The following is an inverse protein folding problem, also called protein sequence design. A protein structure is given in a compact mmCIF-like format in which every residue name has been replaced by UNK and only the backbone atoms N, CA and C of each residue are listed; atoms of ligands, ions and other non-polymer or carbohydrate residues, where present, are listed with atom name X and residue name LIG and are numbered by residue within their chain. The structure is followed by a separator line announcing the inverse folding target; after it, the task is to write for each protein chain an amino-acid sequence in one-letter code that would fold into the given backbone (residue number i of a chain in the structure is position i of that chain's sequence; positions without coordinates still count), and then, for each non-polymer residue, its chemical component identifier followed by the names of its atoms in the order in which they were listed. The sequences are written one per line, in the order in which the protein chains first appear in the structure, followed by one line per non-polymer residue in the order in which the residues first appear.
data_IF_382838363022
#
_entry.id   IF_382838363022
#
_cell.length_a   1.000
_cell.length_b   1.000
_cell.length_c   1.000
_cell.angle_alpha   90.00
_cell.angle_beta   90.00
_cell.angle_gamma   90.00
#
_symmetry.space_group_name_H-M   'P 1'
#
loop_
_entity.id
_entity.type
_entity.pdbx_description
1 polymer ?
#
# COMPACT_ATOMS: atom_id res chain seq x y z
N UNK A 1 6.66 23.69 5.87
CA UNK A 1 6.76 22.02 4.98
C UNK A 1 8.53 22.01 5.02
N UNK A 2 9.01 21.19 5.62
CA UNK A 2 10.62 20.64 5.61
C UNK A 2 10.68 19.28 4.89
N UNK A 3 11.50 19.88 4.48
CA UNK A 3 11.81 18.92 2.46
C UNK A 3 12.54 17.80 3.24
N UNK A 4 11.99 16.00 3.77
CA UNK A 4 12.13 15.55 4.26
C UNK A 4 13.41 14.22 2.96
N UNK A 5 12.76 13.58 2.03
CA UNK A 5 13.54 13.82 0.67
C UNK A 5 13.89 14.41 -0.54
N UNK A 6 15.31 13.98 -1.01
CA UNK A 6 15.64 14.82 -1.89
C UNK A 6 15.29 14.71 -3.35
N UNK A 7 15.03 15.37 -4.29
CA UNK A 7 14.63 15.17 -5.52
C UNK A 7 15.47 13.28 -5.85
N UNK A 8 16.79 13.62 -5.54
CA UNK A 8 18.11 12.39 -6.09
C UNK A 8 16.92 11.02 -5.18
N UNK A 9 16.48 11.00 -4.16
CA UNK A 9 16.99 10.08 -3.22
C UNK A 9 15.47 9.77 -3.48
N UNK A 10 13.94 10.46 -3.76
CA UNK A 10 12.82 10.15 -4.44
C UNK A 10 12.89 9.16 -5.78
N UNK A 11 14.01 10.00 -6.83
CA UNK A 11 13.88 9.49 -7.98
C UNK A 11 14.64 7.32 -7.84
N UNK A 12 15.51 7.53 -7.00
CA UNK A 12 16.04 6.16 -6.49
C UNK A 12 15.39 5.33 -5.69
N UNK A 13 14.36 5.88 -4.96
CA UNK A 13 13.07 5.06 -4.39
C UNK A 13 12.01 4.68 -6.01
N UNK A 14 11.66 5.60 -6.50
CA UNK A 14 10.84 5.13 -7.61
C UNK A 14 11.89 3.83 -8.23
N UNK A 15 13.10 3.94 -8.66
CA UNK A 15 13.75 3.12 -9.55
C UNK A 15 13.99 1.82 -8.31
N UNK A 16 13.92 1.93 -6.84
CA UNK A 16 14.32 0.70 -6.35
C UNK A 16 12.60 -0.23 -6.81
N UNK A 17 11.25 0.61 -6.82
CA UNK A 17 9.73 0.40 -7.01
C UNK A 17 10.02 -0.12 -8.52
N UNK A 18 10.68 0.04 -9.42
CA UNK A 18 10.58 -0.38 -11.10
C UNK A 18 10.20 -1.67 -11.04
N UNK A 19 11.01 -2.61 -10.60
CA UNK A 19 10.96 -4.42 -10.69
C UNK A 19 9.09 -4.42 -10.67
N UNK A 20 8.55 -5.33 -11.52
CA UNK A 20 7.42 -5.86 -11.62
C UNK A 20 6.98 -6.60 -10.64
N UNK A 21 5.64 -6.56 -9.80
CA UNK A 21 5.14 -7.36 -8.72
C UNK A 21 5.24 -8.82 -8.87
N UNK A 22 4.59 -9.01 -9.91
CA UNK A 22 4.70 -10.38 -10.98
C UNK A 22 4.74 -10.49 -12.69
N UNK A 23 4.97 -11.50 -12.85
CA UNK A 23 5.49 -11.42 -14.92
C UNK A 23 4.01 -10.75 -15.69
N UNK A 24 3.34 -10.63 -15.19
CA UNK A 24 2.18 -9.86 -15.84
C UNK A 24 1.53 -8.57 -15.23
N UNK A 25 0.74 -7.69 -16.38
CA UNK A 25 -0.25 -6.34 -15.22
C UNK A 25 -1.18 -7.00 -14.03
N UNK A 26 -0.75 -6.74 -13.03
CA UNK A 26 -2.24 -7.23 -12.32
C UNK A 26 -3.45 -6.80 -12.10
N UNK A 27 -3.18 -5.66 -13.01
CA UNK A 27 -4.55 -4.71 -13.39
C UNK A 27 -5.33 -5.59 -14.55
N UNK A 28 -4.82 -6.41 -15.11
CA UNK A 28 -5.54 -6.88 -16.14
C UNK A 28 -6.58 -8.08 -15.87
N UNK A 29 -5.98 -8.89 -14.47
CA UNK A 29 -6.85 -9.71 -14.07
C UNK A 29 -8.16 -9.27 -13.36
N UNK A 30 -7.95 -8.34 -13.09
CA UNK A 30 -9.43 -7.95 -12.65
C UNK A 30 -10.62 -6.59 -13.00
N UNK A 31 -9.51 -5.84 -13.72
CA UNK A 31 -10.49 -5.15 -14.89
C UNK A 31 -11.30 -6.02 -15.68
N UNK A 32 -11.67 -6.99 -16.59
CA UNK A 32 -12.41 -7.88 -17.06
C UNK A 32 -14.02 -8.01 -16.75
N UNK A 33 -13.21 -8.18 -15.09
CA UNK A 33 -14.66 -8.79 -14.07
C UNK A 33 -15.40 -7.36 -13.20
N UNK A 34 -14.61 -5.79 -13.46
CA UNK A 34 -14.98 -4.65 -13.02
C UNK A 34 -14.73 -3.84 -14.08
N UNK A 35 -16.14 -3.95 -15.19
CA UNK A 35 -16.19 -2.89 -16.28
C UNK A 35 -15.05 -2.20 -17.07
N UNK A 36 -13.93 -3.03 -17.06
CA UNK A 36 -12.77 -2.80 -17.51
C UNK A 36 -11.67 -1.79 -16.60
N UNK A 37 -11.73 -1.15 -15.56
CA UNK A 37 -10.91 -0.80 -14.71
C UNK A 37 -10.38 -1.41 -13.36
N UNK A 38 -9.21 -1.73 -13.00
CA UNK A 38 -8.74 -2.31 -12.19
C UNK A 38 -9.21 -2.40 -10.50
N UNK A 39 -9.77 -2.76 -9.81
CA UNK A 39 -10.41 -2.71 -8.42
C UNK A 39 -9.77 -1.68 -7.43
N UNK A 40 -8.42 -1.65 -7.44
CA UNK A 40 -7.59 -0.90 -7.08
C UNK A 40 -7.46 0.70 -7.21
N UNK A 41 -7.97 0.80 -8.89
CA UNK A 41 -7.60 2.42 -9.77
C UNK A 41 -9.65 2.42 -9.45
N UNK A 42 -10.84 1.24 -9.36
CA UNK A 42 -12.17 2.49 -9.13
C UNK A 42 -12.64 2.44 -7.62
N UNK A 43 -12.03 1.77 -6.53
CA UNK A 43 -12.34 2.21 -5.38
C UNK A 43 -11.87 3.43 -4.43
N UNK A 44 -13.05 4.09 -3.89
CA UNK A 44 -12.53 5.10 -3.11
C UNK A 44 -11.87 4.78 -1.98
N UNK A 45 -12.06 3.64 -1.23
CA UNK A 45 -11.33 3.55 -0.11
C UNK A 45 -9.71 3.66 -0.19
N UNK A 46 -9.07 2.80 -1.71
CA UNK A 46 -7.97 2.43 -2.21
C UNK A 46 -7.73 4.05 -2.77
N UNK A 47 -7.88 4.96 -1.85
CA UNK A 47 -7.04 6.90 -2.45
C UNK A 47 -5.33 6.92 -2.06
N UNK A 48 -5.15 7.24 -3.70
CA UNK A 48 -3.51 7.06 -3.64
C UNK A 48 -3.34 8.25 -2.53
N UNK A 49 -2.59 8.17 -1.83
CA UNK A 49 -1.57 9.55 -0.73
C UNK A 49 -0.39 9.42 -1.70
N UNK A 50 0.28 10.50 -1.68
CA UNK A 50 1.53 10.66 -2.23
C UNK A 50 2.40 11.62 -0.76
N UNK A 51 3.80 11.09 -0.74
CA UNK A 51 4.65 12.24 0.01
C UNK A 51 4.58 13.71 -0.38
N UNK A 52 4.50 14.36 0.20
CA UNK A 52 4.32 15.72 0.19
C UNK A 52 5.88 16.29 -0.86
N UNK A 53 7.03 15.76 -1.13
CA UNK A 53 8.34 15.92 -1.84
C UNK A 53 7.46 14.80 -3.41
N UNK A 54 7.28 13.95 -3.14
CA UNK A 54 6.51 13.30 -4.06
C UNK A 54 5.41 14.49 -5.29
N UNK A 55 4.67 14.71 -4.64
CA UNK A 55 3.43 15.16 -5.04
C UNK A 55 4.25 16.27 -5.89
N UNK A 56 5.08 16.87 -5.42
CA UNK A 56 6.03 18.40 -5.82
C UNK A 56 6.60 17.87 -6.99
N UNK A 57 7.30 16.54 -7.13
CA UNK A 57 7.99 16.17 -8.02
C UNK A 57 7.07 15.83 -9.63
N UNK A 58 5.62 15.16 -9.22
CA UNK A 58 4.87 15.02 -10.24
C UNK A 58 4.04 16.24 -10.95
N UNK A 59 4.08 17.62 -9.36
CA UNK A 59 3.32 18.91 -9.86
C UNK A 59 4.02 19.14 -10.99
N UNK A 60 6.16 19.53 -10.94
CA UNK A 60 6.68 20.13 -11.96
C UNK A 60 6.77 19.13 -13.14
N UNK A 61 6.58 17.87 -12.94
CA UNK A 61 7.20 16.61 -14.38
C UNK A 61 5.95 16.62 -15.08
N UNK A 62 4.82 17.08 -15.39
CA UNK A 62 3.44 17.54 -16.00
C UNK A 62 2.45 17.52 -15.30
N UNK A 63 2.33 17.83 -13.76
CA UNK A 63 0.99 17.34 -13.03
C UNK A 63 0.23 16.36 -13.28
N UNK A 64 0.71 15.25 -13.30
CA UNK A 64 0.20 14.07 -13.50
C UNK A 64 -1.17 13.54 -12.39
N UNK A 65 -0.75 14.08 -11.42
CA UNK A 65 -1.45 14.13 -9.56
C UNK A 65 -2.09 15.32 -9.83
N UNK A 66 -3.63 15.08 -9.14
CA UNK A 66 -4.17 16.56 -8.87
C UNK A 66 -5.09 15.77 -7.53
N UNK A 67 -4.78 17.11 -6.44
CA UNK A 67 -5.14 17.11 -5.02
C UNK A 67 -6.47 16.97 -5.30
N UNK A 68 -6.59 15.91 -4.16
CA UNK A 68 -8.56 15.59 -3.90
C UNK A 68 -8.87 16.34 -2.79
N UNK A 69 -10.25 16.59 -2.62
CA UNK A 69 -10.94 17.28 -1.09
C UNK A 69 -11.03 16.25 -0.90
N UNK A 70 -10.98 16.08 0.61
CA UNK A 70 -11.79 14.66 1.02
C UNK A 70 -13.26 14.79 0.82
N UNK A 71 -13.13 13.42 0.62
CA UNK A 71 -14.82 12.44 -0.20
C UNK A 71 -15.58 12.19 1.33
N UNK A 72 -15.01 12.07 2.86
CA UNK A 72 -15.68 11.41 3.25
C UNK A 72 -14.97 12.42 5.05
N UNK A 73 -15.67 12.09 6.23
CA UNK A 73 -14.97 12.02 7.61
C UNK A 73 -13.85 11.71 7.80
N UNK A 74 -14.19 10.17 7.65
CA UNK A 74 -12.80 9.30 7.74
C UNK A 74 -11.52 9.98 6.98
N UNK A 75 -11.64 10.26 5.96
CA UNK A 75 -10.64 10.36 4.74
C UNK A 75 -10.14 11.90 5.11
N UNK A 76 -11.34 12.73 5.53
CA UNK A 76 -10.99 14.21 6.38
C UNK A 76 -10.33 14.29 7.42
N UNK A 77 -10.01 13.23 8.31
CA UNK A 77 -9.88 13.20 9.48
C UNK A 77 -8.10 12.76 9.34
N UNK A 78 -8.23 11.93 8.69
CA UNK A 78 -6.32 11.07 7.74
C UNK A 78 -6.02 12.28 7.27
N UNK A 79 -6.35 13.05 6.10
CA UNK A 79 -5.60 13.98 5.42
C UNK A 79 -4.88 14.78 7.11
N UNK A 80 -6.47 15.72 8.09
CA UNK A 80 -6.00 16.48 8.92
C UNK A 80 -4.68 15.34 10.03
N UNK A 81 -4.63 14.60 10.26
CA UNK A 81 -3.61 13.96 11.02
C UNK A 81 -2.06 13.50 9.97
N UNK A 82 -2.10 13.29 8.70
CA UNK A 82 -1.32 13.09 8.01
C UNK A 82 -0.45 14.39 7.12
N UNK A 83 -1.64 15.56 7.33
CA UNK A 83 -1.11 16.50 6.42
C UNK A 83 0.57 17.26 6.42
N UNK A 84 0.72 16.69 6.78
CA UNK A 84 2.76 17.59 7.38
C UNK A 84 3.14 16.45 6.42
N UNK A 85 2.62 15.32 5.81
CA UNK A 85 4.31 14.78 5.45
C UNK A 85 3.34 14.16 3.79
N UNK A 86 2.03 13.89 3.95
CA UNK A 86 1.05 13.33 2.87
C UNK A 86 0.21 14.71 1.90
N UNK A 87 0.05 14.11 0.76
CA UNK A 87 -1.25 15.04 -0.21
C UNK A 87 -1.93 13.86 -0.63
N UNK A 88 -3.19 14.16 -0.40
CA UNK A 88 -4.13 13.01 -1.01
C UNK A 88 -4.42 13.28 -2.31
N UNK A 89 -4.57 12.56 -3.74
CA UNK A 89 -4.26 12.92 -4.65
C UNK A 89 -4.98 12.08 -5.59
N UNK A 90 -5.90 12.73 -6.59
CA UNK A 90 -6.11 11.56 -7.88
C UNK A 90 -5.42 11.37 -8.90
N UNK A 91 -5.06 10.40 -9.42
CA UNK A 91 -4.25 9.97 -10.59
C UNK A 91 -5.21 10.12 -12.23
N UNK A 92 -5.00 10.68 -13.45
CA UNK A 92 -5.73 10.45 -14.36
C UNK A 92 -6.88 9.03 -14.51
N UNK A 93 -6.90 8.05 -13.85
CA UNK A 93 -7.99 7.05 -13.99
C UNK A 93 -7.03 5.92 -14.83
N UNK A 94 -7.81 4.95 -15.43
CA UNK A 94 -7.12 3.47 -15.92
C UNK A 94 -6.93 4.14 -17.48
N UNK A 95 -7.78 5.36 -17.66
CA UNK A 95 -7.39 5.45 -19.28
C UNK A 95 -5.89 6.14 -19.28
N UNK A 96 -5.79 7.09 -18.43
CA UNK A 96 -4.30 8.09 -18.38
C UNK A 96 -3.48 7.36 -17.85
N UNK A 97 -3.89 6.50 -17.45
CA UNK A 97 -2.69 5.83 -16.50
C UNK A 97 -1.15 5.26 -16.65
N UNK A 98 0.05 5.95 -16.50
CA UNK A 98 1.28 5.98 -16.84
C UNK A 98 1.56 5.05 -15.71
N UNK A 99 1.92 3.61 -15.81
CA UNK A 99 2.30 2.56 -14.69
C UNK A 99 4.03 2.78 -13.99
N UNK A 100 4.50 3.74 -14.80
CA UNK A 100 5.72 4.54 -14.62
C UNK A 100 5.76 5.81 -13.34
N UNK A 101 4.30 6.56 -13.50
CA UNK A 101 4.10 7.46 -12.43
C UNK A 101 3.35 7.03 -11.54
N UNK A 102 2.72 6.20 -11.43
CA UNK A 102 2.21 5.39 -10.14
C UNK A 102 2.87 5.84 -8.95
N UNK A 103 2.53 6.52 -8.14
CA UNK A 103 2.62 6.84 -7.00
C UNK A 103 3.32 5.45 -5.94
N UNK A 104 4.58 6.03 -4.82
CA UNK A 104 5.23 4.66 -4.19
C UNK A 104 4.10 4.05 -3.39
N UNK A 105 3.35 4.21 -2.83
CA UNK A 105 1.93 3.35 -2.21
C UNK A 105 1.13 2.56 -3.01
N UNK A 106 1.20 3.61 -4.40
CA UNK A 106 0.48 2.03 -5.54
C UNK A 106 1.39 1.04 -5.99
N UNK A 107 2.65 1.37 -5.72
CA UNK A 107 3.62 0.44 -6.80
C UNK A 107 4.11 -0.73 -5.03
N UNK A 108 3.77 -0.02 -4.05
CA UNK A 108 3.69 -1.13 -3.25
C UNK A 108 2.73 -2.29 -3.29
N UNK A 109 0.97 -1.93 -3.08
CA UNK A 109 0.29 -2.02 -3.38
C UNK A 109 -0.47 -3.87 -4.08
N UNK A 110 -0.84 -4.52 -3.19
CA UNK A 110 -1.19 -4.74 -2.15
C UNK A 110 -0.46 -5.21 -0.51
N UNK A 111 0.54 -5.10 -0.86
CA UNK A 111 1.34 -5.41 0.38
C UNK A 111 2.04 -4.54 0.80
N UNK A 112 2.28 -4.55 2.29
CA UNK A 112 2.35 -3.58 3.22
C UNK A 112 3.76 -4.04 4.18
N UNK A 113 4.37 -3.61 4.53
CA UNK A 113 5.56 -3.97 5.78
C UNK A 113 4.75 -4.55 7.06
N UNK A 114 5.20 -5.87 7.04
CA UNK A 114 5.10 -6.48 8.43
C UNK A 114 6.04 -6.32 9.76
N UNK A 115 5.62 -5.51 10.69
CA UNK A 115 6.26 -5.22 11.70
C UNK A 115 6.86 -5.95 13.36
N UNK A 116 8.05 -6.43 13.68
CA UNK A 116 8.09 -6.83 15.12
C UNK A 116 7.45 -5.61 16.00
N UNK A 117 7.37 -6.23 17.28
CA UNK A 117 7.71 -4.83 18.72
C UNK A 117 8.30 -4.21 18.71
N UNK A 118 9.50 -4.35 18.10
CA UNK A 118 10.98 -3.39 18.36
C UNK A 118 11.17 -2.35 16.94
N UNK A 119 10.25 -3.02 15.78
CA UNK A 119 9.70 -1.88 14.80
C UNK A 119 10.94 -2.85 13.73
N UNK A 120 11.59 -3.83 13.92
CA UNK A 120 11.96 -4.39 12.68
C UNK A 120 11.26 -5.23 11.30
N UNK A 121 11.61 -4.81 10.19
CA UNK A 121 10.50 -5.72 9.54
C UNK A 121 10.85 -6.91 9.25
N UNK A 122 9.75 -7.78 10.09
CA UNK A 122 9.54 -9.25 9.58
C UNK A 122 9.48 -9.99 8.16
N UNK A 123 8.52 -9.08 7.65
CA UNK A 123 8.55 -9.51 6.21
C UNK A 123 7.19 -8.57 5.51
N UNK A 124 6.44 -8.91 4.44
CA UNK A 124 5.49 -8.43 4.15
C UNK A 124 4.41 -8.97 4.35
N UNK A 125 3.02 -8.67 4.76
CA UNK A 125 1.58 -8.68 4.45
C UNK A 125 1.04 -8.19 3.65
N UNK A 126 -0.22 -8.41 3.26
CA UNK A 126 -1.35 -8.11 2.68
C UNK A 126 -2.05 -6.70 3.62
N UNK A 127 -2.33 -5.93 2.99
CA UNK A 127 -3.04 -4.84 3.41
C UNK A 127 -4.46 -5.26 3.50
N UNK A 128 -5.25 -4.64 4.65
CA UNK A 128 -6.68 -5.03 4.98
C UNK A 128 -7.50 -4.13 4.05
N UNK A 129 -7.65 -4.87 2.99
CA UNK A 129 -8.65 -3.87 2.02
C UNK A 129 -10.40 -3.65 2.02
N UNK A 130 -10.61 -3.86 3.09
CA UNK A 130 -11.95 -3.26 3.65
C UNK A 130 -12.81 -3.70 2.45
N UNK A 131 -12.52 -5.30 1.75
CA UNK A 131 -13.85 -5.98 0.83
C UNK A 131 -13.38 -5.56 -0.72
N UNK A 132 -12.35 -5.09 -0.77
CA UNK A 132 -11.84 -4.79 -2.08
C UNK A 132 -11.46 -6.51 -2.91
N UNK A 133 -12.12 -6.75 -3.64
CA UNK A 133 -11.20 -8.21 -4.49
C UNK A 133 -10.29 -8.44 -5.01
N UNK A 134 -9.14 -7.53 -4.45
CA UNK A 134 -7.95 -7.75 -5.11
C UNK A 134 -7.57 -9.31 -5.99
N UNK A 135 -7.41 -9.67 -7.11
CA UNK A 135 -6.59 -10.97 -7.25
C UNK A 135 -5.65 -11.53 -6.71
N UNK A 136 -4.50 -10.50 -6.15
CA UNK A 136 -3.30 -11.12 -5.45
C UNK A 136 -3.86 -11.09 -3.97
N UNK A 137 -4.30 -10.75 -3.30
CA UNK A 137 -4.38 -11.05 -2.11
C UNK A 137 -4.82 -12.43 -1.06
N UNK A 138 -4.22 -12.83 -0.45
CA UNK A 138 -4.38 -14.35 0.22
C UNK A 138 -3.70 -15.25 -0.98
N UNK A 139 -3.13 -15.24 -2.31
CA UNK A 139 -2.28 -15.86 -3.16
C UNK A 139 -0.78 -16.26 -2.56
N UNK A 140 -0.31 -17.52 -3.10
CA UNK A 140 0.98 -17.98 -2.25
C UNK A 140 2.16 -16.58 -2.36
N UNK A 141 3.18 -16.21 -1.73
CA UNK A 141 3.73 -15.25 -1.45
C UNK A 141 5.00 -15.32 -2.73
N UNK A 142 4.93 -17.27 -3.35
CA UNK A 142 5.75 -17.65 -4.45
C UNK A 142 5.06 -16.59 -5.57
N UNK A 143 4.03 -16.55 -5.86
CA UNK A 143 3.71 -15.94 -7.14
C UNK A 143 4.54 -14.39 -7.69
N UNK A 144 4.54 -13.64 -6.16
CA UNK A 144 5.38 -12.71 -6.35
C UNK A 144 7.07 -12.60 -6.62
N UNK A 145 7.15 -11.77 -7.76
CA UNK A 145 8.57 -11.52 -7.91
C UNK A 145 9.56 -11.61 -7.07
N UNK A 146 11.04 -12.89 -6.48
CA UNK A 146 11.27 -12.49 -5.57
C UNK A 146 12.36 -11.00 -5.38
N UNK A 147 12.68 -10.22 -6.61
CA UNK A 147 13.13 -8.93 -6.81
C UNK A 147 12.50 -8.13 -6.10
N UNK A 148 11.24 -8.37 -6.69
CA UNK A 148 10.67 -7.00 -5.92
C UNK A 148 9.94 -7.18 -4.98
N UNK A 149 9.92 -8.20 -4.58
CA UNK A 149 9.91 -8.66 -2.72
C UNK A 149 11.05 -7.79 -2.02
N UNK A 150 11.75 -7.91 -2.38
CA UNK A 150 13.57 -7.77 -1.77
C UNK A 150 13.34 -6.08 -1.90
N UNK A 151 13.20 -5.46 -2.81
CA UNK A 151 12.90 -3.90 -3.08
C UNK A 151 11.76 -3.47 -2.45
N UNK A 152 10.96 -4.16 -2.15
CA UNK A 152 9.38 -3.59 -1.36
C UNK A 152 10.03 -3.21 0.00
N UNK A 153 11.02 -4.16 0.97
CA UNK A 153 11.24 -4.40 1.76
C UNK A 153 12.41 -3.39 2.46
N UNK A 154 13.44 -3.14 1.17
CA UNK A 154 14.03 -2.13 1.09
C UNK A 154 13.65 -0.67 0.97
N UNK A 155 12.71 -0.30 0.41
CA UNK A 155 11.49 0.41 0.64
C UNK A 155 11.51 1.20 1.59
N UNK A 156 10.65 0.43 2.57
CA UNK A 156 10.14 0.54 3.50
C UNK A 156 10.82 0.59 4.68
N UNK A 157 12.22 -0.09 4.44
CA UNK A 157 13.40 0.48 5.78
C UNK A 157 13.94 1.81 5.44
N UNK A 158 13.90 2.16 4.00
CA UNK A 158 14.68 3.47 3.99
C UNK A 158 13.61 4.30 4.22
N UNK A 159 12.44 4.02 3.70
CA UNK A 159 11.10 5.72 4.24
C UNK A 159 11.17 5.03 5.66
N UNK A 160 11.02 4.65 6.76
CA UNK A 160 10.99 4.88 7.92
C UNK A 160 12.41 5.62 8.60
N UNK A 161 13.02 5.48 8.06
CA UNK A 161 14.21 6.57 8.36
C UNK A 161 13.69 8.37 8.09
N UNK A 162 12.81 8.39 7.21
CA UNK A 162 12.87 9.34 6.73
C UNK A 162 11.06 10.37 7.10
N UNK A 163 10.61 9.38 7.68
CA UNK A 163 9.14 9.06 8.12
C UNK A 163 8.78 8.29 9.30
N UNK A 164 9.13 8.80 10.23
CA UNK A 164 8.74 7.85 11.70
C UNK A 164 7.33 7.26 12.20
N UNK A 165 6.96 8.39 11.62
CA UNK A 165 5.27 8.66 11.27
C UNK A 165 4.64 7.00 10.36
N UNK A 166 5.23 6.65 9.80
CA UNK A 166 4.61 5.74 9.12
C UNK A 166 5.18 4.48 9.63
N UNK A 167 6.29 4.07 10.16
CA UNK A 167 7.15 3.37 11.31
C UNK A 167 6.01 3.07 12.48
N UNK A 168 5.45 3.70 13.09
CA UNK A 168 4.36 3.91 13.93
C UNK A 168 3.07 2.72 13.43
N UNK A 169 2.91 3.76 12.50
CA UNK A 169 1.56 3.37 11.78
C UNK A 169 1.52 2.05 11.16
N UNK A 170 2.62 1.31 10.80
CA UNK A 170 2.39 0.16 10.47
C UNK A 170 2.83 -1.03 11.76
N UNK A 171 3.82 -0.31 12.71
CA UNK A 171 3.96 -1.13 13.85
C UNK A 171 2.46 -1.26 14.16
N UNK A 172 1.28 -0.59 14.58
CA UNK A 172 0.29 -0.77 15.00
C UNK A 172 -0.78 -1.30 14.02
N UNK A 173 -0.50 -1.12 12.75
CA UNK A 173 -1.49 -2.21 12.25
C UNK A 173 -0.70 -3.48 12.22
N UNK A 174 0.48 -3.83 12.49
CA UNK A 174 0.99 -5.08 12.50
C UNK A 174 0.34 -6.05 13.77
N UNK A 175 0.28 -4.78 14.76
CA UNK A 175 0.23 -5.51 16.21
C UNK A 175 -1.93 -5.85 16.09
N UNK A 176 -2.82 -5.07 15.52
CA UNK A 176 -3.86 -5.16 14.69
C UNK A 176 -3.86 -6.79 13.94
N UNK A 177 -2.66 -6.82 13.31
CA UNK A 177 -2.77 -7.92 12.51
C UNK A 177 -2.63 -9.23 13.43
N UNK A 178 -1.74 -9.28 14.29
CA UNK A 178 -1.36 -10.26 15.42
C UNK A 178 -3.06 -10.41 16.22
N UNK A 179 -3.14 -9.68 16.64
CA UNK A 179 -4.57 -9.79 17.41
C UNK A 179 -5.90 -10.60 16.49
N UNK A 180 -5.81 -10.23 15.04
CA UNK A 180 -6.85 -10.98 14.33
C UNK A 180 -6.26 -12.48 14.07
N UNK A 181 -4.99 -12.25 13.85
CA UNK A 181 -4.58 -13.97 13.51
C UNK A 181 -4.91 -14.99 14.61
N UNK A 182 -4.18 -14.24 16.24
CA UNK A 182 -4.38 -14.89 17.28
C UNK A 182 -6.03 -15.25 17.66
N UNK A 183 -7.24 -14.33 17.14
CA UNK A 183 -8.47 -15.03 17.04
C UNK A 183 -9.06 -15.42 16.06
N UNK A 184 -8.39 -15.92 15.13
CA UNK A 184 -8.90 -16.68 14.07
C UNK A 184 -8.31 -18.36 14.34
N UNK A 185 -7.13 -18.11 14.96
CA UNK A 185 -6.53 -19.53 15.71
C UNK A 185 -7.33 -20.18 16.82
N UNK A 186 -7.62 -19.09 18.01
CA UNK A 186 -8.88 -19.75 19.20
C UNK A 186 -10.36 -19.82 17.98
N UNK A 187 -10.66 -19.57 17.38
CA UNK A 187 -11.74 -19.79 16.71
C UNK A 187 -11.72 -21.23 16.12
N UNK A 188 -10.83 -21.14 15.85
CA UNK A 188 -10.53 -22.81 14.51
C UNK A 188 -10.20 -23.73 15.62
N UNK A 189 -9.73 -23.52 16.58
CA UNK A 189 -9.54 -24.39 17.71
C UNK A 189 -10.76 -24.68 18.28
N UNK A 190 -11.24 -23.96 18.84
CA UNK A 190 -13.07 -24.15 19.24
C UNK A 190 -14.02 -25.10 18.72
N UNK A 191 -14.15 -24.63 17.23
CA UNK A 191 -14.54 -25.06 16.40
C UNK A 191 -14.02 -26.74 16.02
N UNK A 192 -12.64 -26.69 16.20
CA UNK A 192 -12.31 -28.07 15.99
C UNK A 192 -12.75 -29.81 16.99
N UNK A 193 -13.00 -28.70 18.13
CA UNK A 193 -12.98 -29.26 19.52
C UNK A 193 -14.67 -29.66 19.50
N UNK A 194 -15.37 -28.66 19.05
CA UNK A 194 -16.83 -28.93 18.86
C UNK A 194 -17.18 -30.05 17.80
N UNK A 195 -16.33 -30.27 16.85
CA UNK A 195 -16.67 -31.26 15.46
C UNK A 195 -15.94 -32.80 15.76
N UNK A 196 -14.98 -32.62 17.16
CA UNK A 196 -14.56 -33.93 17.84
C UNK A 196 -15.63 -34.32 19.09
N UNK A 197 -16.51 -33.82 19.27
CA UNK A 197 -17.23 -34.04 20.39
C UNK A 197 -18.79 -34.65 19.90
N UNK A 198 -18.52 -35.05 18.38
CA UNK A 198 -19.46 -35.63 17.84
C UNK A 198 -19.70 -37.00 17.06
#
# INVERSE_FOLDING_TARGET
MKTRISEKKLKSLYQLLSDPMIDFDCGELCAPGNGGIPVCCANEDVVPVLFNEEYKYHWKNGRFWKRMPPINKEIKKFIEEAEDYYVFAKCPGPAGCERSKRALNCRTFPLEPYLDKDGGIMGLAYSDTNGIDCPLIGKPMKIFNPVYVRNVIKFWEEMFEYYPEEKETYMEESRKRDRRIKRLKLRQKRLSILRKVK
#
